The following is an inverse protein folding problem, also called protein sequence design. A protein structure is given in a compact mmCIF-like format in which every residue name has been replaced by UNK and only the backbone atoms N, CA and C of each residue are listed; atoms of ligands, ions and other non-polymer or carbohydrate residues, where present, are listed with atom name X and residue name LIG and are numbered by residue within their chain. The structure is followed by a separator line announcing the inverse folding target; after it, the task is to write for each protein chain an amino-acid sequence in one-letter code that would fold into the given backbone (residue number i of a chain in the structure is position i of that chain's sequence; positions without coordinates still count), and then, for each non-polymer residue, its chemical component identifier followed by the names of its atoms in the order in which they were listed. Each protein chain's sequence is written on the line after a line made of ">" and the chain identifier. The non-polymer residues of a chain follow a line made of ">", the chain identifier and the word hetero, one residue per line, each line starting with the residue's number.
data_IF_297504422303
#
_entry.id   IF_297504422303
#
_cell.length_a   1.000
_cell.length_b   1.000
_cell.length_c   1.000
_cell.angle_alpha   90.00
_cell.angle_beta   90.00
_cell.angle_gamma   90.00
#
_symmetry.space_group_name_H-M   'P 1'
#
loop_
_entity.id
_entity.type
_entity.pdbx_description
1 polymer ?
#
# COMPACT_ATOMS: atom_id res chain seq x y z
N UNK A 1 -6.65 15.95 -4.02
CA UNK A 1 -7.80 16.22 -4.69
C UNK A 1 -7.97 15.32 -6.16
N UNK A 2 -8.57 16.11 -7.23
CA UNK A 2 -8.59 14.93 -8.33
C UNK A 2 -7.67 14.92 -9.28
N UNK A 3 -6.56 15.93 -8.55
CA UNK A 3 -5.36 15.93 -8.84
C UNK A 3 -4.22 14.89 -8.57
N UNK A 4 -4.80 14.38 -7.69
CA UNK A 4 -3.89 13.47 -6.70
C UNK A 4 -3.89 11.95 -8.06
N UNK A 5 -2.24 11.80 -8.10
CA UNK A 5 -2.54 10.59 -9.53
C UNK A 5 -2.63 9.12 -8.20
N UNK A 6 -3.08 7.98 -8.76
CA UNK A 6 -3.12 6.82 -8.73
C UNK A 6 -2.42 6.75 -7.57
N UNK A 7 -2.92 5.16 -6.53
CA UNK A 7 -1.66 5.66 -5.15
C UNK A 7 -2.20 3.50 -5.17
N UNK A 8 -0.79 3.49 -4.82
CA UNK A 8 -0.60 1.81 -4.45
C UNK A 8 -0.22 2.20 -3.00
N UNK A 9 -0.64 1.25 -1.64
CA UNK A 9 -0.62 1.80 -0.60
C UNK A 9 -0.32 0.12 0.25
N UNK A 10 0.39 0.07 1.23
CA UNK A 10 0.41 -0.97 2.25
C UNK A 10 0.99 -0.17 3.59
N UNK A 11 0.67 -1.23 4.49
CA UNK A 11 0.95 -1.14 5.93
C UNK A 11 0.67 -2.76 6.80
N UNK A 12 1.48 -2.56 7.81
CA UNK A 12 0.95 -3.59 8.69
C UNK A 12 -0.16 -2.87 9.96
N UNK A 13 -0.81 -3.84 10.08
CA UNK A 13 -2.22 -3.40 11.31
C UNK A 13 -1.38 -3.18 12.80
N UNK A 14 -0.58 -3.78 13.05
CA UNK A 14 0.31 -3.83 14.39
C UNK A 14 1.54 -2.70 14.25
N UNK A 15 1.65 -1.88 13.04
CA UNK A 15 2.65 -1.02 13.77
C UNK A 15 2.53 -0.20 14.66
N UNK A 16 3.72 -0.32 15.25
CA UNK A 16 3.61 0.65 16.67
C UNK A 16 4.13 1.77 16.95
N UNK A 17 4.70 2.30 15.58
CA UNK A 17 5.47 3.62 15.24
C UNK A 17 4.61 4.53 14.44
N UNK A 18 4.18 4.22 13.46
CA UNK A 18 2.98 4.77 13.00
C UNK A 18 1.79 3.64 12.93
N UNK A 19 0.70 4.40 13.19
CA UNK A 19 -0.46 3.51 13.26
C UNK A 19 -1.15 3.50 11.58
N UNK A 20 -1.68 2.51 11.73
CA UNK A 20 -2.51 1.92 10.28
C UNK A 20 -3.28 3.14 9.82
N UNK A 21 -4.08 3.80 10.53
CA UNK A 21 -4.93 4.65 10.62
C UNK A 21 -4.73 5.61 9.78
N UNK A 22 -3.48 5.66 9.45
CA UNK A 22 -3.01 7.26 8.61
C UNK A 22 -2.78 6.76 7.08
N UNK A 23 -2.30 5.20 6.83
CA UNK A 23 -2.88 4.51 5.73
C UNK A 23 -4.48 4.38 5.09
N UNK A 24 -5.23 3.87 6.21
CA UNK A 24 -6.44 4.04 5.93
C UNK A 24 -7.09 5.31 5.68
N UNK A 25 -7.10 6.52 6.61
CA UNK A 25 -7.44 7.76 6.60
C UNK A 25 -7.20 8.58 4.84
N UNK A 26 -5.87 8.06 4.32
CA UNK A 26 -5.40 8.41 3.10
C UNK A 26 -6.38 7.50 2.04
N UNK A 27 -6.57 6.09 2.20
CA UNK A 27 -7.34 5.25 1.33
C UNK A 27 -8.88 6.33 1.04
N UNK A 28 -9.18 6.68 2.34
CA UNK A 28 -10.82 7.10 2.78
C UNK A 28 -10.30 8.17 1.74
N UNK A 29 -9.52 9.37 2.10
CA UNK A 29 -9.43 10.62 1.23
C UNK A 29 -9.42 10.10 -0.34
N UNK A 30 -8.76 8.82 -1.07
CA UNK A 30 -8.57 9.12 -1.92
C UNK A 30 -10.04 8.70 -2.82
N UNK A 31 -10.40 7.47 -2.66
CA UNK A 31 -12.15 7.12 -2.12
C UNK A 31 -13.22 8.66 -2.62
N UNK A 32 -13.12 9.07 -1.30
CA UNK A 32 -14.25 10.27 -1.94
C UNK A 32 -13.41 11.48 -2.76
N UNK A 33 -12.22 11.51 -3.28
CA UNK A 33 -11.77 12.35 -4.54
C UNK A 33 -11.89 11.28 -5.66
N UNK A 34 -12.32 9.94 -5.52
CA UNK A 34 -12.70 9.21 -6.82
C UNK A 34 -11.16 9.42 -7.17
N UNK A 35 -10.50 9.09 -6.80
CA UNK A 35 -8.83 8.75 -7.08
C UNK A 35 -8.84 7.24 -7.31
N UNK A 36 -8.33 6.55 -8.33
CA UNK A 36 -8.02 5.35 -8.15
C UNK A 36 -6.77 4.99 -7.12
N UNK A 37 -6.86 3.61 -6.26
CA UNK A 37 -6.02 3.15 -5.63
C UNK A 37 -6.11 2.23 -4.88
N UNK A 38 -4.85 1.86 -4.44
CA UNK A 38 -4.86 -0.29 -4.47
C UNK A 38 -4.59 -0.23 -2.42
N UNK A 39 -5.11 -0.96 -1.82
CA UNK A 39 -4.77 -0.74 -0.42
C UNK A 39 -4.51 -2.25 0.30
N UNK A 40 -2.77 -2.30 0.73
CA UNK A 40 -3.08 -3.82 1.22
C UNK A 40 -2.50 -3.67 3.16
N UNK A 41 -3.69 -4.14 3.82
CA UNK A 41 -3.16 -4.07 5.42
C UNK A 41 -2.66 -5.52 5.59
N UNK A 42 -1.76 -6.03 6.19
CA UNK A 42 -1.04 -7.71 6.54
C UNK A 42 -1.18 -7.39 8.42
N UNK A 43 -1.58 -8.18 8.19
CA UNK A 43 -1.61 -8.48 10.05
C UNK A 43 -0.57 -8.84 10.93
N UNK A 44 0.47 -8.59 10.90
CA UNK A 44 1.70 -8.62 11.20
C UNK A 44 2.89 -7.53 10.44
N UNK A 45 3.86 -7.82 11.61
CA UNK A 45 4.61 -7.32 11.32
C UNK A 45 4.85 -6.30 11.40
N UNK A 46 6.18 -5.05 12.51
CA UNK A 46 6.72 -3.45 12.68
C UNK A 46 6.58 -2.72 12.00
N UNK A 47 7.01 -2.08 12.41
CA UNK A 47 7.07 -0.41 11.68
C UNK A 47 8.86 -0.80 10.75
N UNK A 48 8.36 0.22 9.23
CA UNK A 48 10.04 -0.10 8.74
C UNK A 48 10.39 -1.85 8.39
N UNK A 49 9.63 -2.52 7.84
CA UNK A 49 9.97 -3.55 7.25
C UNK A 49 10.86 -3.92 6.18
N UNK A 50 10.73 -2.50 4.94
CA UNK A 50 11.67 -2.69 3.66
C UNK A 50 10.45 -3.74 3.02
N UNK A 51 11.59 -4.58 2.43
CA UNK A 51 10.92 -5.66 1.50
C UNK A 51 10.50 -7.05 2.38
N UNK A 52 10.43 -7.19 3.85
CA UNK A 52 10.00 -7.87 4.58
C UNK A 52 10.55 -9.10 4.34
N UNK A 53 11.49 -9.42 3.72
CA UNK A 53 12.14 -10.56 3.39
C UNK A 53 11.99 -12.16 4.15
N UNK A 54 11.70 -11.87 5.61
CA UNK A 54 11.74 -12.44 7.19
C UNK A 54 10.17 -12.62 7.69
N UNK A 55 9.58 -11.71 6.77
CA UNK A 55 8.10 -12.36 6.72
C UNK A 55 7.23 -12.26 5.63
N UNK A 56 7.12 -13.62 5.21
CA UNK A 56 6.64 -13.51 3.96
C UNK A 56 5.15 -13.61 3.52
N UNK A 57 4.15 -13.25 4.40
CA UNK A 57 2.96 -12.62 4.19
C UNK A 57 2.87 -11.02 3.43
N UNK A 58 3.74 -10.60 4.50
CA UNK A 58 4.16 -9.34 4.12
C UNK A 58 5.21 -9.41 2.90
N UNK A 59 6.12 -9.38 2.58
CA UNK A 59 6.75 -9.43 1.42
C UNK A 59 5.93 -9.66 0.19
N UNK A 60 4.65 -10.00 -0.04
CA UNK A 60 3.81 -10.29 -1.17
C UNK A 60 3.64 -8.73 -1.43
N UNK A 61 3.59 -7.59 -0.57
CA UNK A 61 3.21 -6.34 -0.98
C UNK A 61 4.41 -5.82 -2.69
N UNK A 62 5.40 -6.50 -2.28
CA UNK A 62 6.55 -5.77 -3.42
C UNK A 62 5.69 -6.58 -4.98
N UNK A 63 5.25 -7.74 -5.07
CA UNK A 63 5.01 -8.36 -6.23
C UNK A 63 3.49 -7.86 -6.33
N UNK A 64 2.76 -7.01 -5.39
CA UNK A 64 1.46 -6.79 -5.88
C UNK A 64 1.73 -4.89 -6.20
N UNK A 65 2.83 -4.42 -5.57
CA UNK A 65 2.93 -3.45 -6.18
C UNK A 65 3.82 -3.78 -7.59
N UNK A 66 4.27 -4.78 -8.05
CA UNK A 66 4.87 -4.58 -9.46
C UNK A 66 3.57 -5.16 -10.34
N UNK A 67 2.56 -5.77 -9.90
CA UNK A 67 1.41 -5.63 -10.54
C UNK A 67 0.36 -4.44 -10.65
N UNK A 68 0.52 -4.04 -9.81
CA UNK A 68 0.06 -2.49 -9.60
C UNK A 68 0.59 -1.69 -11.29
N UNK A 69 1.89 -1.52 -11.24
CA UNK A 69 2.80 -0.55 -11.82
C UNK A 69 2.97 -1.14 -13.41
N UNK A 70 2.60 -2.27 -13.08
CA UNK A 70 2.35 -3.10 -14.37
C UNK A 70 0.82 -2.68 -15.34
N UNK A 71 -0.45 -2.91 -14.08
CA UNK A 71 -1.65 -2.61 -14.53
C UNK A 71 -1.44 -1.00 -15.11
N UNK A 72 -0.64 0.21 -14.35
CA UNK A 72 -0.78 1.65 -14.66
C UNK A 72 -0.22 1.68 -15.76
N UNK A 73 0.87 0.89 -15.96
CA UNK A 73 1.35 1.12 -17.59
C UNK A 73 3.25 1.47 -17.48
N UNK A 74 3.45 1.70 -15.75
CA UNK A 74 5.00 1.71 -15.57
C UNK A 74 5.39 0.44 -15.88
N UNK A 75 5.40 -0.70 -16.15
CA UNK A 75 6.04 -1.60 -16.19
C UNK A 75 6.14 -2.56 -16.96
N UNK A 76 6.83 -3.41 -17.84
CA UNK A 76 6.67 -4.12 -19.17
C UNK A 76 5.80 -5.65 -18.62
N UNK A 77 5.01 -5.72 -19.21
CA UNK A 77 3.99 -7.31 -19.65
C UNK A 77 5.34 -8.07 -19.34
#
# INVERSE_FOLDING_TARGET
>A
TPDTPPAFIWHTSPDPGVPVENSLNLASALSHAGVPFELHVFPVGGHGLGLAPNEPRVAQWAGLCQKWLVKEGYGRR
#
